data_IF_217003939159
#
_entry.id   IF_217003939159
#
_cell.length_a   1.000
_cell.length_b   1.000
_cell.length_c   1.000
_cell.angle_alpha   90.00
_cell.angle_beta   90.00
_cell.angle_gamma   90.00
#
_symmetry.space_group_name_H-M   'P 1'
#
loop_
_entity.id
_entity.type
_entity.pdbx_description
1 polymer ?
#
# COMPACT_ATOMS: atom_id res chain seq x y z
N UNK A 1 -6.32 -6.42 10.32
CA UNK A 1 -5.38 -6.80 8.77
C UNK A 1 -5.62 -4.75 8.38
N UNK A 2 -4.06 -4.15 8.09
CA UNK A 2 -4.21 -3.12 7.56
C UNK A 2 -5.27 -3.07 6.42
N UNK A 3 -5.62 -1.80 5.88
CA UNK A 3 -6.00 -1.41 4.15
C UNK A 3 -4.54 -1.35 3.87
N UNK A 4 -3.96 -0.76 4.29
CA UNK A 4 -2.35 -0.71 3.11
C UNK A 4 -1.33 -2.06 3.10
N UNK A 5 -2.09 -2.86 4.45
CA UNK A 5 -1.19 -4.69 3.66
C UNK A 5 -1.55 -5.10 2.81
N UNK A 6 -3.20 -5.02 2.94
CA UNK A 6 -3.77 -6.07 1.85
C UNK A 6 -3.19 -5.15 0.63
N UNK A 7 -3.64 -3.49 0.19
CA UNK A 7 -3.04 -3.31 -0.96
C UNK A 7 -1.01 -3.94 -1.69
N UNK A 8 -0.29 -3.72 -0.31
CA UNK A 8 1.05 -4.58 -0.70
C UNK A 8 0.83 -5.69 -0.73
N UNK A 9 0.17 -6.66 -0.04
CA UNK A 9 -0.16 -8.12 -0.82
C UNK A 9 -0.73 -8.13 -2.41
N UNK A 10 -1.53 -7.34 -2.54
CA UNK A 10 -2.16 -7.58 -4.03
C UNK A 10 -1.45 -6.81 -4.84
N UNK A 11 -0.43 -5.84 -5.01
CA UNK A 11 0.12 -4.95 -6.13
C UNK A 11 0.84 -5.82 -7.09
N UNK A 12 1.36 -6.81 -6.36
CA UNK A 12 2.00 -7.70 -7.30
C UNK A 12 1.18 -8.27 -8.60
N UNK A 13 -0.62 -8.47 -8.13
CA UNK A 13 -1.24 -8.65 -9.22
C UNK A 13 -1.86 -7.65 -9.55
N UNK A 14 -2.63 -6.47 -8.99
CA UNK A 14 -3.29 -5.97 -9.15
C UNK A 14 -2.43 -4.38 -9.09
N UNK A 15 -3.05 -3.48 -10.23
CA UNK A 15 -2.19 -1.98 -10.19
C UNK A 15 -3.03 -1.42 -8.89
N UNK A 16 -1.68 -0.92 -8.23
CA UNK A 16 -2.21 -0.06 -7.02
C UNK A 16 -3.49 0.81 -6.93
N UNK A 17 -3.29 1.51 -8.07
CA UNK A 17 -4.83 2.61 -7.71
C UNK A 17 -5.95 2.30 -8.25
N UNK A 18 -6.14 0.95 -8.73
CA UNK A 18 -7.72 -0.15 -8.12
C UNK A 18 -8.04 -0.77 -6.60
N UNK A 19 -6.60 -0.78 -6.39
CA UNK A 19 -6.99 -1.26 -4.84
C UNK A 19 -6.99 0.08 -4.16
N UNK A 20 -6.57 1.01 -4.28
CA UNK A 20 -7.25 2.08 -3.56
C UNK A 20 -8.54 2.83 -3.51
N UNK A 21 -8.75 2.66 -4.82
CA UNK A 21 -10.07 2.78 -4.83
C UNK A 21 -11.28 1.67 -4.38
N UNK A 22 -10.76 0.57 -4.18
CA UNK A 22 -11.62 -0.60 -3.54
C UNK A 22 -11.45 -0.48 -1.97
N UNK A 23 -10.43 -0.29 -1.25
CA UNK A 23 -10.51 0.25 -0.37
C UNK A 23 -10.81 1.34 0.31
N UNK A 24 -10.88 2.35 -0.22
CA UNK A 24 -11.21 3.86 -0.38
C UNK A 24 -10.30 4.59 0.31
N UNK A 25 -8.98 4.64 -0.16
CA UNK A 25 -7.51 5.26 0.39
C UNK A 25 -6.86 6.08 -0.56
N UNK A 26 -6.50 6.87 -0.20
CA UNK A 26 -5.70 7.95 -0.97
C UNK A 26 -4.44 7.46 -1.38
N UNK A 27 -3.93 7.35 -2.68
CA UNK A 27 -3.02 6.84 -3.00
C UNK A 27 -1.97 7.66 -2.39
N UNK A 28 -1.90 8.72 -1.76
CA UNK A 28 -0.35 9.54 -1.12
C UNK A 28 -0.21 9.02 -0.26
N UNK A 29 -1.61 8.47 0.78
CA UNK A 29 -1.59 7.64 2.17
C UNK A 29 -0.79 6.45 1.48
N UNK A 30 -1.47 5.62 0.48
CA UNK A 30 -0.08 4.34 0.25
C UNK A 30 1.02 4.29 0.27
N UNK A 31 1.55 5.62 -0.27
CA UNK A 31 3.47 5.80 -0.90
C UNK A 31 3.62 6.21 0.50
N UNK A 32 3.06 6.93 0.97
CA UNK A 32 3.77 7.32 2.50
C UNK A 32 4.19 5.79 3.31
N UNK A 33 3.15 5.16 3.48
CA UNK A 33 2.81 4.44 4.28
C UNK A 33 4.17 3.41 3.45
N UNK A 34 4.23 2.85 2.46
CA UNK A 34 4.97 1.87 1.76
C UNK A 34 6.59 2.69 1.21
N UNK A 35 6.54 3.64 1.81
CA UNK A 35 8.09 4.12 2.27
C UNK A 35 8.90 3.99 3.84
N UNK A 36 7.31 4.12 4.87
CA UNK A 36 7.74 3.70 6.22
C UNK A 36 8.05 2.24 6.57
N UNK A 37 7.54 1.29 5.31
CA UNK A 37 7.98 -0.20 5.21
C UNK A 37 9.19 -0.14 4.36
N UNK A 38 9.62 0.18 3.62
CA UNK A 38 10.99 -0.19 2.82
C UNK A 38 12.17 0.44 3.95
N UNK A 39 11.64 1.32 4.53
CA UNK A 39 13.03 2.01 5.73
C UNK A 39 12.48 1.38 6.87
N UNK A 40 11.61 0.57 7.02
CA UNK A 40 11.41 -0.66 8.61
C UNK A 40 12.55 -2.18 8.03
N UNK A 41 12.51 -2.00 6.98
CA UNK A 41 12.80 -3.76 6.49
C UNK A 41 14.84 -3.39 6.49
N UNK A 42 15.24 -1.73 6.29
CA UNK A 42 16.50 -1.55 5.75
C UNK A 42 17.12 -1.54 7.42
N UNK A 43 16.82 -1.66 8.53
CA UNK A 43 17.16 -1.48 9.86
C UNK A 43 17.21 -2.89 10.42
#
# INVERSE_FOLDING_TARGET
MSRYRFIEAQRAHYPVRLLCQLVEVPASGYYAWQQAQHQKVAQ
#
